data_IF_304183038910
#
_entry.id   IF_304183038910
#
_cell.length_a   1.000
_cell.length_b   1.000
_cell.length_c   1.000
_cell.angle_alpha   90.00
_cell.angle_beta   90.00
_cell.angle_gamma   90.00
#
_symmetry.space_group_name_H-M   'P 1'
#
loop_
_entity.id
_entity.type
_entity.pdbx_description
1 polymer ?
#
# COMPACT_ATOMS: atom_id res chain seq x y z
N UNK A 1 15.85 -11.44 12.49
CA UNK A 1 14.53 -11.31 11.88
C UNK A 1 13.64 -11.94 12.66
N UNK A 2 12.30 -11.69 13.33
CA UNK A 2 11.56 -12.03 14.12
C UNK A 2 10.06 -12.60 13.16
N UNK A 3 9.84 -14.04 13.22
CA UNK A 3 9.11 -14.63 12.52
C UNK A 3 7.94 -14.41 12.79
N UNK A 4 7.20 -13.17 12.44
CA UNK A 4 5.70 -13.02 13.21
C UNK A 4 4.94 -14.21 13.23
N UNK A 5 4.61 -15.17 13.75
CA UNK A 5 3.38 -16.25 13.23
C UNK A 5 1.62 -15.63 13.28
N UNK A 6 0.82 -16.43 12.66
CA UNK A 6 -0.75 -15.87 12.60
C UNK A 6 -1.52 -15.93 13.80
N UNK A 7 -0.52 -16.48 15.00
CA UNK A 7 -0.66 -17.14 16.67
C UNK A 7 -0.67 -15.88 17.48
N UNK A 8 0.87 -15.32 17.18
CA UNK A 8 1.30 -14.06 17.94
C UNK A 8 0.33 -13.18 17.47
N UNK A 9 -0.15 -12.63 16.40
CA UNK A 9 -1.25 -11.73 15.63
C UNK A 9 -2.24 -11.62 16.04
N UNK A 10 -2.81 -12.99 15.97
CA UNK A 10 -3.94 -13.57 17.02
C UNK A 10 -4.38 -13.03 18.50
N UNK A 11 -3.08 -13.17 18.84
CA UNK A 11 -2.35 -12.79 20.47
C UNK A 11 -2.77 -11.46 20.65
N UNK A 12 -1.76 -10.74 20.02
CA UNK A 12 -2.30 -8.81 19.98
C UNK A 12 -3.68 -8.54 20.04
N UNK A 13 -4.19 -9.24 18.75
CA UNK A 13 -6.20 -8.65 18.94
C UNK A 13 -6.34 -9.58 19.89
N UNK A 14 -6.59 -10.30 20.42
CA UNK A 14 -7.06 -10.72 21.30
C UNK A 14 -7.04 -9.94 23.26
N UNK A 15 -5.50 -9.95 23.41
CA UNK A 15 -4.74 -9.48 24.47
C UNK A 15 -5.14 -7.75 24.44
N UNK A 16 -6.19 -7.08 24.39
CA UNK A 16 -6.34 -5.83 24.74
C UNK A 16 -6.22 -5.40 26.25
N UNK A 17 -6.03 -6.32 26.78
CA UNK A 17 -4.79 -5.39 28.64
C UNK A 17 -4.38 -6.04 29.23
N UNK A 18 -3.61 -6.94 28.32
CA UNK A 18 -2.21 -7.47 29.61
C UNK A 18 -0.82 -7.53 28.82
N UNK A 19 0.19 -6.61 29.22
CA UNK A 19 1.40 -7.27 28.98
C UNK A 19 1.66 -5.92 27.35
N UNK A 20 1.42 -4.84 27.88
CA UNK A 20 2.46 -3.73 26.88
C UNK A 20 3.20 -3.72 26.44
N UNK A 21 4.49 -4.82 27.08
CA UNK A 21 6.29 -4.73 26.74
C UNK A 21 6.18 -5.45 25.04
N UNK A 22 5.64 -6.76 25.17
CA UNK A 22 6.55 -7.50 24.78
C UNK A 22 6.27 -8.11 23.03
N UNK A 23 5.01 -7.43 22.75
CA UNK A 23 4.07 -7.62 21.62
C UNK A 23 4.58 -6.16 20.67
N UNK A 24 4.32 -5.12 21.50
CA UNK A 24 4.88 -3.78 20.78
C UNK A 24 5.82 -4.10 20.30
N UNK A 25 7.13 -4.51 20.50
CA UNK A 25 8.57 -4.82 20.37
C UNK A 25 8.80 -5.47 19.80
N UNK A 26 7.98 -6.24 19.07
CA UNK A 26 8.48 -7.41 17.97
C UNK A 26 7.72 -6.75 16.31
N UNK A 27 7.18 -6.01 16.49
CA UNK A 27 6.65 -4.97 15.06
C UNK A 27 8.05 -4.10 14.95
N UNK A 28 8.79 -4.01 14.80
CA UNK A 28 9.91 -3.80 13.72
C UNK A 28 9.56 -2.56 12.88
N UNK A 29 9.31 -1.38 13.16
CA UNK A 29 8.47 -0.26 12.03
C UNK A 29 8.21 -0.55 10.76
N UNK A 30 6.88 -1.31 10.39
CA UNK A 30 7.11 -1.81 9.23
C UNK A 30 7.07 -0.13 8.29
N UNK A 31 7.95 -0.06 7.42
CA UNK A 31 8.26 0.90 6.32
C UNK A 31 6.72 1.06 5.57
N UNK A 32 6.73 2.03 5.61
CA UNK A 32 5.17 3.30 4.54
C UNK A 32 5.55 1.88 3.07
N UNK A 33 6.51 1.52 2.34
CA UNK A 33 6.69 0.27 1.39
C UNK A 33 5.89 -1.45 1.46
N UNK A 34 6.21 -1.38 2.87
CA UNK A 34 5.36 -2.75 3.30
C UNK A 34 3.59 -2.63 3.59
N UNK A 35 3.66 -1.30 4.01
CA UNK A 35 1.94 -0.97 4.06
C UNK A 35 1.51 -0.80 2.79
N UNK A 36 2.37 -0.37 1.92
CA UNK A 36 1.56 0.09 0.82
C UNK A 36 1.89 -1.32 -0.52
N UNK A 37 2.79 -2.03 -0.33
CA UNK A 37 2.89 -3.39 -0.70
C UNK A 37 1.60 -4.06 -0.42
N UNK A 38 1.56 -4.49 0.90
CA UNK A 38 0.38 -5.77 1.57
C UNK A 38 -0.94 -4.78 0.87
N UNK A 39 -1.41 -3.66 0.81
CA UNK A 39 -2.23 -3.30 0.30
C UNK A 39 -2.91 -3.36 -0.65
N UNK A 40 -2.09 -3.37 -1.86
CA UNK A 40 -2.25 -3.21 -3.52
C UNK A 40 -1.81 -5.17 -3.48
N UNK A 41 -1.03 -5.69 -3.13
CA UNK A 41 -1.02 -7.39 -2.93
C UNK A 41 -2.72 -7.89 -2.85
N UNK A 42 -3.41 -6.79 -1.60
CA UNK A 42 -4.82 -7.25 -1.27
C UNK A 42 -5.49 -6.86 -2.41
N UNK A 43 -5.40 -6.33 -3.19
CA UNK A 43 -6.44 -5.82 -4.30
C UNK A 43 -6.20 -6.44 -5.46
N UNK A 44 -4.86 -6.62 -5.94
CA UNK A 44 -4.21 -7.24 -7.30
C UNK A 44 -3.69 -8.20 -7.26
N UNK A 45 -3.48 -8.96 -6.13
CA UNK A 45 -2.70 -10.16 -6.03
C UNK A 45 -1.22 -9.73 -6.19
N UNK A 46 -0.79 -11.31 -6.31
CA UNK A 46 1.17 -10.76 -5.99
C UNK A 46 1.49 -10.05 -7.16
N UNK A 47 2.69 -8.80 -6.32
CA UNK A 47 3.32 -8.09 -7.66
C UNK A 47 3.85 -8.65 -7.93
N UNK A 48 4.86 -8.99 -9.62
CA UNK A 48 6.18 -8.95 -9.55
C UNK A 48 6.68 -7.75 -10.13
N UNK A 49 7.35 -6.77 -8.99
CA UNK A 49 7.58 -5.62 -9.00
C UNK A 49 8.83 -5.77 -8.27
N UNK A 50 9.68 -4.75 -9.15
CA UNK A 50 11.08 -5.13 -8.49
C UNK A 50 11.17 -3.74 -6.87
N UNK A 51 12.20 -4.26 -6.23
CA UNK A 51 11.95 -3.54 -4.96
C UNK A 51 12.28 -1.79 -5.45
N UNK A 52 12.88 -1.39 -6.19
CA UNK A 52 13.48 0.44 -6.69
C UNK A 52 12.20 0.97 -7.17
N UNK A 53 11.49 0.02 -7.99
CA UNK A 53 9.74 0.88 -8.73
C UNK A 53 9.33 0.60 -7.54
N UNK A 54 8.89 -0.26 -6.68
CA UNK A 54 7.83 0.03 -5.24
C UNK A 54 8.50 1.17 -4.53
N UNK A 55 10.00 1.42 -4.42
CA UNK A 55 10.29 2.63 -3.59
C UNK A 55 10.12 3.53 -4.08
N UNK A 56 9.90 3.91 -5.40
CA UNK A 56 9.63 5.47 -6.20
C UNK A 56 8.10 5.70 -5.85
N UNK A 57 8.06 4.89 -6.30
CA UNK A 57 5.66 4.70 -6.28
C UNK A 57 5.42 5.01 -4.97
N UNK A 58 5.95 4.58 -3.96
CA UNK A 58 5.67 4.87 -2.59
C UNK A 58 6.08 6.13 -2.55
N UNK A 59 7.41 6.94 -2.41
CA UNK A 59 8.10 7.92 -2.73
C UNK A 59 7.01 9.25 -3.05
N UNK A 60 6.93 8.70 -4.46
CA UNK A 60 6.17 9.63 -5.15
C UNK A 60 4.34 9.79 -4.49
N UNK A 61 3.95 8.34 -4.20
CA UNK A 61 2.55 8.63 -3.46
C UNK A 61 2.33 9.11 -2.84
N UNK A 62 3.51 9.70 -1.35
CA UNK A 62 3.62 9.96 -0.64
C UNK A 62 3.87 11.30 -0.73
N UNK A 63 4.71 11.98 -1.90
CA UNK A 63 4.95 13.36 -1.71
C UNK A 63 3.48 13.81 -2.29
N UNK A 64 2.88 13.35 -2.94
CA UNK A 64 1.66 13.68 -3.38
C UNK A 64 0.36 14.01 -2.90
N UNK A 65 0.63 12.75 -1.45
CA UNK A 65 -0.97 13.10 -0.51
C UNK A 65 -0.73 12.49 0.42
N UNK A 66 0.14 13.42 1.17
CA UNK A 66 0.79 12.93 2.83
C UNK A 66 -0.21 13.18 3.96
N UNK A 67 -1.31 13.66 3.85
CA UNK A 67 -2.14 13.51 4.01
C UNK A 67 -3.20 12.11 4.26
N UNK A 68 -2.82 11.06 3.08
CA UNK A 68 -3.84 10.03 3.06
C UNK A 68 -3.56 8.89 4.14
N UNK A 69 -1.71 9.14 4.31
CA UNK A 69 -1.46 7.62 5.20
C UNK A 69 -1.99 7.14 6.33
N UNK A 70 -2.37 6.54 7.12
CA UNK A 70 -2.48 6.01 8.65
C UNK A 70 -1.51 6.69 9.18
N UNK A 71 -1.68 6.77 10.39
CA UNK A 71 -0.81 7.19 11.85
C UNK A 71 -0.28 5.56 11.82
N UNK A 72 1.22 5.84 11.60
CA UNK A 72 2.17 4.92 11.86
C UNK A 72 1.88 3.66 12.86
N UNK A 73 1.15 3.66 14.08
CA UNK A 73 0.45 2.43 14.84
C UNK A 73 -0.19 1.60 13.85
N UNK A 74 -1.63 2.79 13.23
CA UNK A 74 -2.55 2.28 12.58
C UNK A 74 -1.75 1.28 11.00
N UNK A 75 -1.04 1.73 10.70
CA UNK A 75 0.12 1.18 9.56
C UNK A 75 0.52 0.01 9.54
N UNK A 76 1.29 0.05 10.88
CA UNK A 76 1.99 -1.10 11.14
C UNK A 76 1.24 -2.44 11.60
N UNK A 77 0.07 -1.99 12.62
CA UNK A 77 -0.88 -3.25 12.64
C UNK A 77 -1.66 -3.46 11.77
N UNK A 78 -2.06 -2.90 10.56
CA UNK A 78 -2.53 -3.37 9.81
C UNK A 78 -1.76 -4.35 8.47
N UNK A 79 -0.58 -3.56 8.05
CA UNK A 79 0.46 -4.76 7.58
C UNK A 79 0.59 -5.91 7.99
N UNK A 80 0.86 -5.75 9.87
CA UNK A 80 0.78 -7.81 9.90
C UNK A 80 -0.26 -7.96 10.07
N UNK A 81 -1.39 -7.47 10.37
CA UNK A 81 -2.59 -8.49 10.16
C UNK A 81 -2.86 -9.26 8.50
N UNK A 82 -2.37 -8.32 7.81
CA UNK A 82 -2.34 -8.54 6.05
C UNK A 82 -1.61 -10.15 5.76
N UNK A 83 -0.32 -9.23 6.52
CA UNK A 83 0.88 -10.03 6.79
C UNK A 83 0.38 -12.01 6.65
N UNK A 84 -0.41 -11.97 7.96
CA UNK A 84 -0.58 -12.94 8.97
C UNK A 84 -1.91 -13.51 7.65
N UNK A 85 -2.68 -12.90 7.00
CA UNK A 85 -3.66 -13.36 6.37
C UNK A 85 -5.21 -12.94 7.57
N UNK A 86 -5.32 -12.13 8.35
CA UNK A 86 -6.30 -11.62 8.95
C UNK A 86 -6.35 -10.28 9.29
N UNK A 87 -6.25 -10.20 7.48
CA UNK A 87 -7.12 -8.19 7.08
C UNK A 87 -8.95 -8.57 7.34
N UNK A 88 -9.13 -9.45 7.60
CA UNK A 88 -10.85 -9.39 7.99
C UNK A 88 -11.22 -9.00 9.44
N UNK A 89 -9.61 -9.14 10.25
CA UNK A 89 -9.79 -8.56 11.37
C UNK A 89 -9.91 -6.69 11.46
N UNK A 90 -9.85 -6.16 10.03
CA UNK A 90 -10.14 -4.65 10.05
C UNK A 90 -11.39 -3.80 10.21
N UNK A 91 -12.18 -5.06 10.18
CA UNK A 91 -13.57 -4.90 10.35
C UNK A 91 -14.12 -4.93 12.31
N UNK A 92 -12.90 -5.39 13.13
CA UNK A 92 -13.08 -4.78 14.32
C UNK A 92 -12.90 -3.51 14.57
N UNK A 93 -12.10 -2.90 13.90
CA UNK A 93 -11.75 -1.34 13.70
C UNK A 93 -12.92 -0.05 14.15
N UNK A 94 -12.24 1.04 15.18
CA UNK A 94 -13.57 2.03 15.15
C UNK A 94 -13.82 2.27 13.56
N UNK A 95 -15.21 2.79 13.21
CA UNK A 95 -15.24 3.10 12.15
C UNK A 95 -14.44 3.96 11.63
N UNK A 96 -14.48 5.31 12.52
CA UNK A 96 -13.54 6.33 11.83
C UNK A 96 -12.08 5.76 11.15
N UNK A 97 -11.22 4.87 12.09
CA UNK A 97 -10.53 4.24 11.83
C UNK A 97 -10.59 3.06 10.36
N UNK A 98 -12.28 2.56 9.96
CA UNK A 98 -12.06 1.38 8.86
C UNK A 98 -12.41 2.66 7.43
N UNK A 99 -12.90 3.61 8.40
CA UNK A 99 -13.23 4.81 6.69
C UNK A 99 -11.67 5.19 6.45
N UNK A 100 -10.68 5.79 7.07
CA UNK A 100 -9.03 6.50 7.06
C UNK A 100 -8.34 5.19 6.32
N UNK A 101 -8.47 4.33 6.45
CA UNK A 101 -8.20 2.97 6.11
C UNK A 101 -8.67 2.26 4.31
N UNK A 102 -9.97 2.72 4.25
CA UNK A 102 -10.33 2.56 3.43
C UNK A 102 -10.18 3.81 2.02
N UNK A 103 -10.36 4.51 2.67
CA UNK A 103 -9.66 5.80 1.77
C UNK A 103 -8.23 5.72 1.17
N UNK A 104 -7.23 4.88 2.42
CA UNK A 104 -5.73 4.82 2.01
C UNK A 104 -5.34 4.06 0.84
N UNK A 105 -6.45 2.90 1.26
CA UNK A 105 -6.72 1.61 -0.14
C UNK A 105 -7.62 1.81 -1.59
N UNK A 106 -8.26 2.78 -1.16
CA UNK A 106 -8.79 2.93 -2.66
C UNK A 106 -7.40 4.12 -3.48
N UNK A 107 -6.72 5.26 -2.81
CA UNK A 107 -6.11 6.07 -3.38
C UNK A 107 -4.41 4.79 -3.50
N UNK A 108 -4.19 4.40 -2.64
CA UNK A 108 -3.40 3.19 -3.38
C UNK A 108 -3.08 2.62 -4.63
N UNK A 109 -4.82 2.05 -5.13
CA UNK A 109 -5.02 1.45 -5.83
C UNK A 109 -5.23 2.34 -7.64
N UNK A 110 -5.57 3.69 -6.80
CA UNK A 110 -6.35 4.28 -7.96
C UNK A 110 -4.51 4.70 -8.87
N UNK A 111 -3.99 5.93 -7.98
CA UNK A 111 -2.33 6.03 -8.20
C UNK A 111 -1.55 5.20 -8.76
N UNK A 112 -1.61 3.41 -8.15
CA UNK A 112 -0.73 2.79 -8.91
C UNK A 112 -1.11 2.29 -10.30
N UNK A 113 -2.20 2.36 -10.70
CA UNK A 113 -2.83 2.20 -11.70
C UNK A 113 -2.31 3.56 -12.73
N UNK A 114 -2.47 4.66 -12.19
CA UNK A 114 -1.82 6.04 -13.06
C UNK A 114 -0.53 5.98 -13.23
N UNK A 115 0.42 5.61 -12.06
CA UNK A 115 2.12 5.59 -11.87
C UNK A 115 2.67 4.62 -12.49
N UNK A 116 2.18 3.44 -12.77
CA UNK A 116 2.99 1.94 -13.34
C UNK A 116 2.30 1.95 -14.49
N UNK A 117 3.01 0.71 -15.27
CA UNK A 117 2.64 -0.27 -16.18
C UNK A 117 1.69 -1.19 -16.25
N UNK A 118 0.88 -1.02 -14.54
CA UNK A 118 0.07 -2.54 -14.38
C UNK A 118 -0.75 -2.69 -15.14
N UNK A 119 -1.81 -1.60 -15.18
CA UNK A 119 -2.75 -1.77 -16.59
C UNK A 119 -2.54 -2.29 -17.97
N UNK A 120 -1.47 -2.92 -18.16
CA UNK A 120 -0.95 -2.81 -19.75
C UNK A 120 -0.10 -3.85 -19.79
N UNK A 121 0.07 -5.14 -18.59
CA UNK A 121 0.73 -6.37 -18.95
C UNK A 121 -0.29 -7.50 -19.12
N UNK A 122 0.02 -8.07 -20.07
CA UNK A 122 -0.37 -8.97 -20.58
C UNK A 122 -0.18 -10.25 -20.09
N UNK A 123 0.23 -10.26 -18.51
CA UNK A 123 -0.12 -11.43 -17.97
C UNK A 123 0.24 -11.39 -16.45
N UNK A 124 -0.23 -11.92 -16.02
CA UNK A 124 0.60 -11.37 -13.89
C UNK A 124 1.60 -11.94 -13.57
N UNK A 125 2.17 -12.39 -13.75
CA UNK A 125 3.60 -12.69 -14.10
C UNK A 125 4.78 -11.59 -14.57
N UNK A 126 3.97 -10.78 -15.38
CA UNK A 126 4.44 -9.46 -16.41
C UNK A 126 5.25 -8.66 -15.04
N UNK A 127 6.62 -8.33 -15.22
CA UNK A 127 7.53 -7.27 -14.21
C UNK A 127 6.56 -5.90 -14.33
N UNK A 128 6.08 -5.22 -13.14
CA UNK A 128 5.72 -4.07 -13.28
C UNK A 128 6.25 -3.18 -13.16
N UNK A 129 6.58 -1.92 -13.79
CA UNK A 129 7.60 -0.96 -13.39
C UNK A 129 6.60 0.45 -12.49
N UNK A 130 7.35 1.04 -12.14
CA UNK A 130 7.22 2.76 -12.31
C UNK A 130 7.61 3.28 -13.81
N UNK A 131 6.44 4.06 -13.57
CA UNK A 131 6.24 4.99 -15.04
C UNK A 131 6.36 6.48 -14.43
N UNK A 132 6.28 6.88 -13.18
CA UNK A 132 5.71 7.91 -13.10
C UNK A 132 4.56 8.46 -13.42
N UNK A 133 4.64 9.89 -13.26
CA UNK A 133 3.13 10.82 -13.65
C UNK A 133 3.39 11.09 -14.95
N UNK A 134 3.07 10.00 -16.25
CA UNK A 134 3.19 10.75 -17.15
C UNK A 134 1.92 11.46 -17.16
N UNK A 135 1.72 13.28 -17.31
CA UNK A 135 1.02 13.88 -17.87
C UNK A 135 -0.23 12.78 -19.60
N UNK A 136 -1.15 12.35 -19.18
CA UNK A 136 -1.83 11.59 -20.16
C UNK A 136 -1.82 12.25 -21.93
N UNK A 137 -0.77 11.70 -22.33
CA UNK A 137 -0.11 11.44 -23.59
C UNK A 137 -1.07 10.67 -24.42
N UNK A 138 -2.31 11.12 -24.92
CA UNK A 138 -3.12 10.27 -25.30
C UNK A 138 -2.07 10.46 -26.53
N UNK A 139 -1.79 8.86 -27.18
CA UNK A 139 -0.81 8.34 -28.32
C UNK A 139 -1.58 8.83 -29.46
N UNK A 140 -2.97 9.63 -29.73
CA UNK A 140 -3.49 9.90 -30.42
C UNK A 140 -4.35 11.40 -30.64
N UNK A 141 -3.72 11.76 -29.71
CA UNK A 141 -3.46 13.54 -29.52
C UNK A 141 -2.17 13.94 -30.62
N UNK A 142 -2.27 14.73 -31.50
CA UNK A 142 -1.50 15.55 -32.06
C UNK A 142 -1.60 16.92 -31.18
N UNK A 143 -0.66 17.51 -30.62
CA UNK A 143 -0.28 18.64 -29.78
C UNK A 143 0.80 19.02 -31.38
N UNK A 144 -0.18 19.74 -31.80
CA UNK A 144 0.42 20.61 -32.75
C UNK A 144 1.27 22.00 -32.18
N UNK A 145 2.50 22.09 -32.63
CA UNK A 145 3.09 23.21 -31.39
C UNK A 145 2.20 24.70 -31.76
N UNK A 146 1.66 25.47 -30.47
CA UNK A 146 1.22 26.86 -31.23
C UNK A 146 1.64 27.54 -31.85
N UNK A 147 1.31 27.73 -33.53
CA UNK A 147 1.49 28.43 -34.42
C UNK A 147 1.81 29.90 -33.72
N UNK A 148 2.87 30.45 -34.03
CA UNK A 148 3.29 31.54 -33.20
C UNK A 148 2.70 32.64 -34.46
N UNK A 149 2.00 33.45 -33.61
CA UNK A 149 0.74 34.96 -34.23
C UNK A 149 2.17 36.07 -34.68
#
# INVERSE_FOLDING_TARGET
MIEVTRRSALAILAGGVASTGVAYAAVSSFSDEDLVRVTLEKYLGRLNMRIEHLQQFVLEFRNRNPWIFPSQKLGDAVTLLEKTKLGRARGLLPRQKQHDLTHFDRWAVAEFHMLTDYAWRSSPDDPIRFTGWNSCTNPFATLDPPQSA
#
